data_IF_341500721700
#
_entry.id   IF_341500721700
#
_cell.length_a   1.000
_cell.length_b   1.000
_cell.length_c   1.000
_cell.angle_alpha   90.00
_cell.angle_beta   90.00
_cell.angle_gamma   90.00
#
_symmetry.space_group_name_H-M   'P 1'
#
loop_
_entity.id
_entity.type
_entity.pdbx_description
1 polymer ?
#
# COMPACT_ATOMS: atom_id res chain seq x y z
N UNK A 1 20.58 10.48 2.29
CA UNK A 1 19.05 10.96 2.61
C UNK A 1 18.22 10.85 1.90
N UNK A 2 17.86 10.54 0.37
CA UNK A 2 16.70 10.02 -0.51
C UNK A 2 16.95 8.50 -0.60
N UNK A 3 17.14 7.18 -0.02
CA UNK A 3 16.87 6.55 0.37
C UNK A 3 16.43 6.30 1.56
N UNK A 4 16.56 6.96 2.46
CA UNK A 4 16.25 6.94 4.14
C UNK A 4 14.45 7.52 4.25
N UNK A 5 14.19 9.05 2.92
CA UNK A 5 12.98 9.33 2.40
C UNK A 5 11.73 8.07 2.27
N UNK A 6 12.72 6.91 1.18
CA UNK A 6 12.17 6.06 0.55
C UNK A 6 11.68 4.77 2.00
N UNK A 7 12.15 4.78 2.70
CA UNK A 7 12.80 3.41 3.85
C UNK A 7 11.28 4.19 4.60
N UNK A 8 11.65 5.30 4.75
CA UNK A 8 10.47 6.12 5.90
C UNK A 8 8.60 5.74 5.42
N UNK A 9 8.60 5.99 3.83
CA UNK A 9 7.74 5.58 3.35
C UNK A 9 7.09 4.39 3.06
N UNK A 10 7.73 3.98 2.87
CA UNK A 10 7.31 2.30 3.28
C UNK A 10 7.28 1.58 3.97
N UNK A 11 7.77 2.23 5.60
CA UNK A 11 7.59 1.93 6.84
C UNK A 11 6.02 2.58 7.57
N UNK A 12 5.25 3.36 6.33
CA UNK A 12 3.89 3.70 6.64
C UNK A 12 3.28 2.91 5.94
N UNK A 13 3.90 2.50 4.67
CA UNK A 13 2.89 1.52 3.48
C UNK A 13 1.92 0.85 4.35
N UNK A 14 0.85 0.47 3.47
CA UNK A 14 -0.43 -0.22 3.97
C UNK A 14 -1.53 0.39 4.76
N UNK A 15 -1.25 1.83 5.44
CA UNK A 15 -2.15 2.22 6.32
C UNK A 15 -3.26 2.42 5.52
N UNK A 16 -3.04 2.96 4.34
CA UNK A 16 -4.76 2.85 3.88
C UNK A 16 -5.72 1.75 3.40
N UNK A 17 -4.36 0.70 3.79
CA UNK A 17 -5.63 -1.00 3.57
C UNK A 17 -6.60 -0.70 4.81
N UNK A 18 -6.77 0.10 6.29
CA UNK A 18 -7.38 0.27 6.74
C UNK A 18 -8.51 0.84 6.39
N UNK A 19 -8.74 1.41 5.42
CA UNK A 19 -10.04 1.91 4.74
C UNK A 19 -10.61 0.67 4.17
N UNK A 20 -10.21 0.10 3.77
CA UNK A 20 -10.57 -1.10 2.94
C UNK A 20 -11.56 -2.36 4.06
N UNK A 21 -11.42 -1.88 5.26
CA UNK A 21 -11.88 -2.77 6.30
C UNK A 21 -13.36 -2.02 6.77
N UNK A 22 -13.50 -0.83 6.42
CA UNK A 22 -14.63 0.42 6.85
C UNK A 22 -16.11 -0.35 6.19
N UNK A 23 -16.23 -0.65 4.94
CA UNK A 23 -17.53 -1.47 4.79
C UNK A 23 -17.63 -2.52 5.50
N UNK A 24 -17.02 -3.13 6.24
CA UNK A 24 -17.73 -4.11 7.08
C UNK A 24 -17.19 -4.24 8.54
N UNK A 25 -17.38 -2.61 9.00
CA UNK A 25 -17.15 -2.80 10.43
C UNK A 25 -18.52 -2.12 10.68
N UNK A 26 -18.88 -2.57 11.96
CA UNK A 26 -20.40 -1.65 12.61
C UNK A 26 -19.76 -0.34 12.97
N UNK A 27 -20.55 0.46 12.56
CA UNK A 27 -20.41 2.27 13.14
C UNK A 27 -18.80 2.63 12.66
N UNK A 28 -18.36 2.31 11.32
CA UNK A 28 -17.25 2.82 10.84
C UNK A 28 -17.39 4.03 11.48
N UNK A 29 -17.56 5.39 11.52
CA UNK A 29 -17.35 6.84 11.95
C UNK A 29 -17.08 6.61 13.04
N UNK A 30 -17.41 6.17 13.91
CA UNK A 30 -16.74 5.95 14.99
C UNK A 30 -15.35 5.37 15.48
N UNK A 31 -14.94 4.21 15.16
CA UNK A 31 -14.21 2.66 14.80
C UNK A 31 -13.12 3.75 13.89
N UNK A 32 -13.14 4.07 12.92
CA UNK A 32 -11.89 4.04 11.95
C UNK A 32 -11.23 5.43 12.32
N UNK A 33 -11.55 6.46 12.85
CA UNK A 33 -10.79 7.32 13.54
C UNK A 33 -9.76 6.46 14.48
N UNK A 34 -10.47 6.08 15.46
CA UNK A 34 -9.38 5.10 16.88
C UNK A 34 -8.80 4.53 15.96
N UNK A 35 -8.92 3.40 14.77
CA UNK A 35 -8.02 2.80 14.15
C UNK A 35 -6.44 3.39 13.55
N UNK A 36 -7.36 4.86 13.01
CA UNK A 36 -6.55 5.01 11.84
C UNK A 36 -4.91 5.93 13.21
N UNK A 37 -5.58 6.46 13.84
CA UNK A 37 -4.64 7.23 14.90
C UNK A 37 -3.92 6.22 16.22
N UNK A 38 -4.45 5.02 16.29
CA UNK A 38 -3.69 3.79 16.77
C UNK A 38 -2.66 3.23 15.86
N UNK A 39 -3.02 3.01 14.96
CA UNK A 39 -1.60 2.65 13.59
C UNK A 39 -0.58 3.43 13.82
N UNK A 40 -1.12 4.98 13.28
CA UNK A 40 0.23 5.91 13.40
C UNK A 40 0.91 5.82 14.86
N UNK A 41 0.39 5.53 16.01
CA UNK A 41 0.61 5.42 17.23
C UNK A 41 1.54 3.92 17.32
N UNK A 42 1.24 3.53 16.58
CA UNK A 42 1.92 1.88 17.30
C UNK A 42 3.54 1.96 15.78
N UNK A 43 3.10 2.13 14.90
CA UNK A 43 3.97 2.72 13.90
C UNK A 43 5.15 3.65 14.72
N UNK A 44 4.81 4.76 15.11
CA UNK A 44 5.79 5.39 15.93
C UNK A 44 6.45 4.53 17.05
N UNK A 45 6.19 4.16 18.04
CA UNK A 45 6.34 3.56 18.49
C UNK A 45 7.54 1.79 17.97
N UNK A 46 6.89 1.20 17.95
CA UNK A 46 7.63 0.19 17.29
C UNK A 46 8.79 -0.13 16.18
N UNK A 47 8.31 1.15 14.84
CA UNK A 47 9.45 1.29 14.03
C UNK A 47 10.61 2.19 14.43
N UNK A 48 10.17 3.17 15.15
CA UNK A 48 11.01 4.20 15.66
C UNK A 48 11.66 3.72 17.02
N UNK A 49 11.07 3.09 17.92
CA UNK A 49 12.05 2.62 18.78
C UNK A 49 12.47 1.29 18.57
N UNK A 50 12.16 0.44 17.37
CA UNK A 50 13.13 -0.88 17.06
C UNK A 50 14.34 -0.25 16.50
N UNK A 51 14.63 0.29 15.29
CA UNK A 51 15.68 1.01 15.09
C UNK A 51 16.41 2.09 15.60
N UNK A 52 15.81 2.95 16.99
CA UNK A 52 16.74 3.03 18.18
C UNK A 52 17.63 2.26 18.77
N UNK A 53 16.86 1.04 18.91
CA UNK A 53 17.57 -0.07 20.05
C UNK A 53 18.52 -0.98 18.72
N UNK A 54 18.26 -1.18 17.60
CA UNK A 54 19.13 -2.14 17.05
C UNK A 54 20.28 -0.93 16.74
N UNK A 55 20.14 0.76 16.32
CA UNK A 55 21.60 1.20 16.64
C UNK A 55 21.88 1.49 17.50
N UNK A 56 21.62 1.13 18.74
CA UNK A 56 22.22 1.64 20.09
C UNK A 56 22.98 -0.07 20.47
N UNK A 57 22.29 -1.25 19.87
CA UNK A 57 23.11 -2.70 20.32
C UNK A 57 24.33 -2.74 19.51
N UNK A 58 24.19 -2.59 18.51
CA UNK A 58 25.19 -2.84 17.50
C UNK A 58 25.73 -1.74 16.33
N UNK A 59 27.07 -1.56 15.71
CA UNK A 59 27.26 -0.64 14.88
C UNK A 59 26.87 -0.77 13.88
N UNK A 60 26.37 0.16 12.63
CA UNK A 60 25.56 0.07 11.61
C UNK A 60 26.59 -0.88 10.73
N UNK A 61 27.61 -1.18 10.54
CA UNK A 61 29.15 -2.10 10.16
C UNK A 61 29.06 -3.27 10.60
N UNK A 62 27.83 -3.66 11.00
CA UNK A 62 26.97 -5.10 11.46
C UNK A 62 26.06 -5.52 10.58
N UNK A 63 25.54 -4.74 9.64
CA UNK A 63 24.33 -5.34 9.40
C UNK A 63 24.87 -5.18 8.00
N UNK A 64 24.06 -6.39 7.36
CA UNK A 64 24.02 -6.90 5.78
C UNK A 64 23.05 -6.15 5.31
N UNK A 65 23.12 -6.09 3.83
CA UNK A 65 22.31 -5.93 2.52
C UNK A 65 21.54 -7.55 2.41
N UNK A 66 19.81 -7.19 2.88
CA UNK A 66 19.28 -8.77 2.62
C UNK A 66 19.88 -9.86 3.70
N UNK A 67 19.59 -9.21 4.66
CA UNK A 67 19.57 -10.11 5.90
C UNK A 67 18.59 -9.05 7.03
N UNK A 68 17.67 -9.89 7.38
CA UNK A 68 17.04 -8.73 8.50
C UNK A 68 17.71 -8.60 9.66
N UNK A 69 17.58 -7.66 10.07
CA UNK A 69 18.83 -7.01 11.56
C UNK A 69 18.31 -7.00 12.36
N UNK A 70 16.97 -7.76 12.86
CA UNK A 70 16.81 -8.68 14.01
C UNK A 70 17.41 -9.95 13.92
N UNK A 71 17.28 -10.93 12.75
CA UNK A 71 18.38 -12.03 13.02
C UNK A 71 19.81 -11.86 13.24
N UNK A 72 20.36 -10.52 12.54
CA UNK A 72 21.85 -10.34 12.82
C UNK A 72 21.75 -10.19 14.32
N UNK A 73 21.21 -9.15 15.07
CA UNK A 73 21.24 -8.71 16.36
C UNK A 73 20.96 -9.86 17.40
N UNK A 74 20.44 -11.39 16.88
CA UNK A 74 19.87 -11.87 17.66
C UNK A 74 20.67 -12.96 18.16
N UNK A 75 21.69 -13.03 16.59
CA UNK A 75 22.91 -14.05 15.66
C UNK A 75 24.11 -13.36 16.79
N UNK A 76 24.57 -12.57 17.57
CA UNK A 76 25.36 -11.88 17.57
C UNK A 76 25.30 -12.07 19.68
N UNK A 77 24.37 -12.25 20.02
CA UNK A 77 23.97 -12.46 21.73
C UNK A 77 24.76 -14.30 21.72
N UNK A 78 24.82 -14.82 20.56
CA UNK A 78 25.72 -16.01 20.97
C UNK A 78 25.16 -17.32 21.51
N UNK A 79 23.37 -16.94 21.64
CA UNK A 79 23.13 -18.17 22.24
C UNK A 79 22.61 -19.01 21.05
N UNK A 80 23.02 -20.36 21.06
CA UNK A 80 22.63 -21.35 19.70
C UNK A 80 20.81 -21.36 19.60
N UNK A 81 20.57 -21.41 18.14
CA UNK A 81 19.09 -21.59 17.76
C UNK A 81 18.69 -20.17 17.94
N UNK A 82 18.90 -19.58 18.10
CA UNK A 82 17.81 -17.85 18.37
C UNK A 82 18.04 -17.12 16.85
N UNK A 83 19.43 -17.50 16.26
CA UNK A 83 19.25 -16.96 15.10
C UNK A 83 17.98 -17.74 13.83
N UNK A 84 17.81 -18.66 13.89
CA UNK A 84 16.71 -20.07 13.59
C UNK A 84 15.38 -19.37 13.78
N UNK A 85 15.37 -19.50 15.55
CA UNK A 85 14.24 -18.67 15.71
C UNK A 85 13.59 -17.56 15.21
N UNK A 86 14.23 -16.48 15.12
CA UNK A 86 14.17 -15.17 14.79
C UNK A 86 13.75 -15.10 13.08
N UNK A 87 14.43 -16.08 12.48
CA UNK A 87 14.20 -16.47 11.32
C UNK A 87 12.83 -16.65 10.50
N UNK A 88 12.24 -17.82 11.49
CA UNK A 88 11.07 -17.79 11.71
C UNK A 88 9.99 -16.96 12.32
N UNK A 89 10.13 -16.07 12.95
CA UNK A 89 9.17 -14.92 13.24
C UNK A 89 9.60 -14.40 11.96
N UNK A 90 10.78 -14.38 11.32
CA UNK A 90 10.68 -12.98 10.53
C UNK A 90 9.74 -13.60 8.91
N UNK A 91 9.60 -14.55 9.08
CA UNK A 91 9.03 -15.83 7.79
C UNK A 91 7.50 -15.62 7.94
N UNK A 92 7.28 -15.65 9.33
CA UNK A 92 5.39 -15.77 9.46
C UNK A 92 5.17 -14.53 9.35
N UNK A 93 6.10 -13.57 9.69
CA UNK A 93 5.94 -12.22 9.56
C UNK A 93 5.59 -11.56 8.12
N UNK A 94 6.06 -11.76 7.38
CA UNK A 94 6.35 -12.22 5.99
C UNK A 94 4.83 -12.43 5.24
N UNK A 95 4.50 -14.15 5.72
CA UNK A 95 3.55 -14.83 5.37
C UNK A 95 2.02 -13.90 5.60
N UNK A 96 2.47 -13.34 6.83
CA UNK A 96 0.66 -13.10 7.27
C UNK A 96 0.86 -11.47 6.54
N UNK A 97 1.70 -10.80 6.51
CA UNK A 97 1.96 -9.90 5.52
C UNK A 97 1.46 -9.62 4.16
N UNK A 98 1.48 -11.02 3.61
CA UNK A 98 1.29 -11.52 2.05
C UNK A 98 0.12 -12.03 2.40
N UNK A 99 -0.55 -12.76 3.31
CA UNK A 99 -2.12 -13.01 3.53
C UNK A 99 -2.70 -11.79 3.18
N UNK A 100 -2.77 -11.27 4.39
CA UNK A 100 -3.41 -9.63 4.43
C UNK A 100 -3.43 -8.42 2.84
N UNK A 101 -2.09 -8.67 2.46
CA UNK A 101 -1.79 -7.98 1.22
C UNK A 101 -2.84 -8.94 0.06
N UNK A 102 -3.07 -10.16 0.20
CA UNK A 102 -3.42 -11.20 -1.41
C UNK A 102 -5.05 -10.50 -0.47
N UNK A 103 -5.89 -10.88 0.53
CA UNK A 103 -7.44 -10.67 0.69
C UNK A 103 -7.60 -8.95 0.52
N UNK A 104 -6.85 -7.78 0.79
CA UNK A 104 -7.19 -6.47 0.54
C UNK A 104 -7.01 -6.47 -0.83
N UNK A 105 -6.32 -6.79 -1.47
CA UNK A 105 -6.14 -6.46 -3.32
C UNK A 105 -6.79 -7.69 -3.98
N UNK A 106 -7.50 -8.40 -3.32
CA UNK A 106 -8.71 -9.07 -3.90
C UNK A 106 -9.96 -8.30 -3.84
N UNK A 107 -9.78 -8.28 -2.83
CA UNK A 107 -11.51 -6.85 -2.36
C UNK A 107 -11.58 -5.54 -3.06
N UNK A 108 -10.16 -4.68 -3.37
CA UNK A 108 -10.05 -3.86 -4.50
C UNK A 108 -10.72 -4.52 -5.88
N UNK A 109 -9.80 -5.18 -6.10
CA UNK A 109 -9.98 -5.83 -7.68
C UNK A 109 -11.22 -6.36 -7.51
N UNK A 110 -12.02 -6.78 -6.58
CA UNK A 110 -13.22 -7.03 -6.78
C UNK A 110 -14.52 -5.89 -7.11
N UNK A 111 -13.84 -5.08 -6.24
CA UNK A 111 -15.01 -3.56 -6.44
C UNK A 111 -14.48 -3.18 -7.66
N UNK A 112 -13.50 -2.97 -8.24
CA UNK A 112 -13.24 -2.25 -9.50
C UNK A 112 -13.75 -3.54 -10.83
N UNK A 113 -13.58 -4.18 -10.37
CA UNK A 113 -14.95 -5.38 -11.49
C UNK A 113 -16.06 -5.59 -11.34
N UNK A 114 -16.94 -5.04 -10.74
CA UNK A 114 -18.37 -4.64 -10.15
C UNK A 114 -18.55 -3.17 -10.72
N UNK A 115 -17.57 -2.40 -10.46
CA UNK A 115 -17.65 -0.89 -11.21
C UNK A 115 -17.57 -0.97 -12.73
N UNK A 116 -17.05 -2.04 -13.51
CA UNK A 116 -16.73 -2.37 -14.76
C UNK A 116 -15.01 -2.04 -15.19
N UNK A 117 -14.08 -1.54 -14.08
CA UNK A 117 -13.00 -0.97 -14.22
C UNK A 117 -12.21 -1.89 -14.63
N UNK A 118 -12.13 -3.80 -14.04
CA UNK A 118 -11.12 -4.81 -14.25
C UNK A 118 -12.12 -5.84 -14.19
N UNK A 119 -11.29 -7.06 -15.21
CA UNK A 119 -11.56 -8.04 -15.76
C UNK A 119 -13.05 -8.61 -14.70
N UNK A 120 -14.00 -9.06 -15.67
CA UNK A 120 -15.20 -10.27 -14.81
C UNK A 120 -14.76 -10.95 -14.09
N UNK A 121 -13.57 -11.61 -14.16
CA UNK A 121 -13.56 -12.63 -13.13
C UNK A 121 -13.03 -12.27 -11.78
N UNK A 122 -12.37 -11.39 -11.34
CA UNK A 122 -12.14 -10.63 -10.34
C UNK A 122 -13.66 -10.33 -9.68
N UNK A 123 -14.56 -10.17 -10.05
CA UNK A 123 -15.77 -10.33 -9.04
C UNK A 123 -15.96 -11.53 -8.78
N UNK A 124 -15.58 -12.32 -8.71
CA UNK A 124 -15.72 -13.65 -8.25
C UNK A 124 -15.97 -14.03 -6.92
N UNK A 125 -17.18 -14.42 -6.23
CA UNK A 125 -16.68 -14.92 -4.67
C UNK A 125 -17.15 -16.33 -4.53
N UNK A 126 -16.98 -17.20 -3.32
CA UNK A 126 -16.98 -18.23 -3.08
C UNK A 126 -18.25 -17.87 -1.69
N UNK A 127 -18.94 -19.37 -2.05
CA UNK A 127 -19.59 -19.47 -0.61
C UNK A 127 -19.29 -19.07 0.73
N UNK A 128 -18.58 -18.75 1.39
CA UNK A 128 -18.04 -17.74 2.54
C UNK A 128 -17.92 -16.54 1.99
N UNK A 129 -18.14 -15.93 1.02
CA UNK A 129 -18.09 -14.11 0.77
C UNK A 129 -16.40 -13.66 0.13
N UNK A 130 -15.68 -14.93 0.02
CA UNK A 130 -14.06 -14.86 -0.17
C UNK A 130 -14.20 -14.14 -1.89
N UNK A 131 -13.62 -12.96 -1.98
CA UNK A 131 -12.94 -12.89 -3.85
C UNK A 131 -12.36 -13.66 -4.73
N UNK A 132 -12.09 -14.81 -4.05
CA UNK A 132 -10.90 -15.56 -5.01
C UNK A 132 -10.44 -15.74 -6.21
N UNK A 133 -11.59 -14.42 -6.68
CA UNK A 133 -11.14 -14.12 -8.48
C UNK A 133 -9.92 -12.71 -8.01
N UNK A 134 -10.23 -12.16 -7.74
CA UNK A 134 -9.28 -11.18 -7.36
C UNK A 134 -8.15 -11.74 -6.45
N UNK A 135 -8.59 -12.67 -5.77
CA UNK A 135 -7.10 -13.02 -4.95
C UNK A 135 -6.48 -14.09 -5.61
N UNK A 136 -6.67 -14.93 -6.49
CA UNK A 136 -6.17 -15.43 -7.86
C UNK A 136 -5.37 -14.58 -8.98
N UNK A 137 -5.56 -13.74 -8.95
CA UNK A 137 -5.26 -12.17 -10.10
C UNK A 137 -3.82 -12.08 -9.52
N UNK A 138 -4.12 -11.37 -7.72
CA UNK A 138 -3.10 -10.83 -7.08
C UNK A 138 -1.64 -12.09 -6.58
N UNK A 139 -2.52 -13.10 -6.86
CA UNK A 139 -1.58 -14.42 -6.42
C UNK A 139 -0.41 -14.39 -7.52
N UNK A 140 -1.35 -14.85 -8.33
CA UNK A 140 -0.55 -15.05 -9.86
C UNK A 140 0.82 -13.81 -10.54
N UNK A 141 0.86 -12.36 -9.58
CA UNK A 141 1.34 -11.80 -10.26
C UNK A 141 2.51 -11.29 -9.01
N UNK A 142 2.28 -11.75 -8.26
CA UNK A 142 2.86 -12.06 -7.00
C UNK A 142 4.18 -13.24 -6.95
N UNK A 143 3.96 -14.11 -7.35
CA UNK A 143 4.40 -15.11 -8.18
C UNK A 143 5.95 -14.66 -9.31
N UNK A 144 5.52 -13.58 -9.94
CA UNK A 144 6.47 -12.94 -10.65
C UNK A 144 7.16 -12.63 -9.81
N UNK A 145 7.25 -12.49 -8.87
CA UNK A 145 8.96 -12.52 -7.82
C UNK A 145 10.03 -13.18 -7.76
N UNK A 146 9.17 -14.90 -7.65
CA UNK A 146 9.62 -15.56 -7.56
C UNK A 146 11.03 -16.02 -8.97
N UNK A 147 10.29 -15.81 -10.36
CA UNK A 147 11.34 -15.86 -11.46
C UNK A 147 12.40 -14.93 -10.99
N UNK A 148 11.86 -13.63 -10.77
CA UNK A 148 12.48 -12.04 -10.65
C UNK A 148 13.98 -12.37 -9.54
N UNK A 149 13.74 -12.77 -8.67
CA UNK A 149 14.93 -13.29 -7.01
C UNK A 149 15.77 -14.39 -7.41
N UNK A 150 15.19 -15.48 -8.82
CA UNK A 150 15.85 -16.49 -9.50
C UNK A 150 17.16 -15.47 -10.29
N UNK A 151 16.59 -14.71 -10.98
CA UNK A 151 17.32 -14.23 -11.85
C UNK A 151 18.32 -13.00 -11.44
N UNK A 152 17.52 -12.41 -10.76
CA UNK A 152 18.43 -11.14 -9.90
C UNK A 152 18.32 -10.81 -8.88
N UNK A 153 19.12 -12.21 -7.71
CA UNK A 153 19.12 -11.94 -6.61
C UNK A 153 19.52 -10.95 -5.58
N UNK A 154 20.30 -10.71 -5.99
CA UNK A 154 21.12 -9.16 -5.33
C UNK A 154 20.16 -7.78 -5.76
N UNK A 155 19.86 -8.06 -6.94
CA UNK A 155 18.50 -6.70 -7.07
C UNK A 155 17.52 -6.58 -6.98
N UNK A 156 16.55 -7.85 -6.31
CA UNK A 156 15.21 -8.28 -6.53
C UNK A 156 14.67 -7.83 -5.86
N UNK A 157 14.82 -7.38 -4.73
CA UNK A 157 14.33 -6.57 -3.60
C UNK A 157 14.18 -5.40 -3.42
N UNK A 158 15.30 -4.52 -4.22
CA UNK A 158 15.55 -3.07 -4.32
C UNK A 158 14.42 -2.75 -5.96
N UNK A 159 14.38 -3.54 -6.55
CA UNK A 159 13.44 -3.55 -7.70
C UNK A 159 11.88 -3.40 -7.08
N UNK A 160 12.04 -4.17 -6.39
CA UNK A 160 10.46 -4.99 -6.31
C UNK A 160 9.99 -3.64 -5.13
N UNK A 161 10.96 -3.07 -3.81
CA UNK A 161 10.81 -1.83 -3.30
C UNK A 161 10.05 -0.48 -4.01
N UNK A 162 11.52 -0.60 -4.89
CA UNK A 162 10.90 0.56 -5.78
C UNK A 162 9.82 0.90 -6.48
N UNK A 163 9.36 0.02 -7.11
CA UNK A 163 8.40 -0.17 -7.87
C UNK A 163 7.11 -0.16 -7.07
N UNK A 164 7.34 -0.95 -5.83
CA UNK A 164 5.98 -0.78 -4.78
C UNK A 164 5.63 0.66 -4.02
N UNK A 165 7.08 1.41 -3.70
CA UNK A 165 7.14 2.75 -3.40
C UNK A 165 6.03 3.32 -4.14
N UNK A 166 6.93 3.69 -5.70
CA UNK A 166 6.11 4.82 -6.67
C UNK A 166 4.56 3.92 -6.45
N UNK A 167 3.98 2.85 -6.39
CA UNK A 167 2.80 3.02 -6.25
C UNK A 167 2.06 3.41 -5.05
N UNK A 168 2.57 2.97 -3.66
CA UNK A 168 2.12 4.17 -2.58
C UNK A 168 2.21 5.75 -2.61
N UNK A 169 3.61 6.03 -3.12
CA UNK A 169 2.90 7.40 -3.38
C UNK A 169 1.38 7.93 -3.99
N UNK A 170 1.54 7.11 -5.08
CA UNK A 170 0.63 7.03 -6.58
C UNK A 170 -1.19 7.16 -5.65
N UNK A 171 -1.13 6.22 -4.69
CA UNK A 171 -2.41 5.73 -3.85
C UNK A 171 -2.46 6.99 -3.07
N UNK A 172 -1.29 7.08 -1.76
CA UNK A 172 -1.75 8.53 -1.25
C UNK A 172 -1.90 9.37 -1.89
N UNK A 173 -0.81 10.17 -3.15
CA UNK A 173 -1.64 11.38 -3.81
C UNK A 173 -3.25 11.13 -4.19
N UNK A 174 -3.47 10.16 -4.14
CA UNK A 174 -4.75 10.03 -5.02
C UNK A 174 -5.95 9.98 -4.10
N UNK A 175 -5.65 9.52 -2.63
CA UNK A 175 -6.23 9.58 -1.29
C UNK A 175 -6.58 10.79 -0.87
N UNK A 176 -5.15 11.77 -1.19
CA UNK A 176 -5.23 12.68 -0.75
C UNK A 176 -5.75 14.18 -1.91
N UNK A 177 -6.31 13.61 -3.13
CA UNK A 177 -6.82 15.03 -4.33
C UNK A 177 -8.15 14.13 -3.52
N UNK A 178 -8.73 13.12 -3.53
CA UNK A 178 -9.86 13.17 -3.32
C UNK A 178 -10.72 13.60 -1.94
N UNK A 179 -9.69 13.70 -1.14
CA UNK A 179 -10.03 14.65 0.65
C UNK A 179 -10.75 15.81 -0.33
N UNK A 180 -9.56 16.32 -1.19
CA UNK A 180 -9.73 17.69 -1.27
C UNK A 180 -10.68 18.01 -2.31
N UNK A 181 -11.58 17.47 -2.91
CA UNK A 181 -12.03 16.90 -4.07
C UNK A 181 -13.50 16.77 -3.10
N UNK A 182 -13.78 16.23 -2.14
CA UNK A 182 -14.61 15.56 -1.27
C UNK A 182 -14.80 17.63 -0.54
N UNK A 183 -13.89 17.97 0.41
CA UNK A 183 -13.96 19.06 0.81
C UNK A 183 -14.90 20.20 -0.37
N UNK A 184 -14.14 20.70 -1.79
CA UNK A 184 -14.80 21.24 -2.62
C UNK A 184 -16.35 21.09 -2.49
N UNK A 185 -16.70 19.83 -2.52
CA UNK A 185 -18.01 19.63 -2.93
C UNK A 185 -18.75 19.79 -1.45
N UNK A 186 -18.40 19.42 -0.26
CA UNK A 186 -19.17 19.66 0.66
C UNK A 186 -19.68 21.43 1.11
N UNK A 187 -18.12 21.66 0.63
CA UNK A 187 -18.36 23.95 0.73
C UNK A 187 -19.31 23.92 -0.32
N UNK A 188 -19.75 23.34 -1.52
CA UNK A 188 -20.71 23.95 -2.59
C UNK A 188 -21.98 23.15 -1.93
N UNK A 189 -22.27 22.72 -1.05
CA UNK A 189 -23.51 21.82 -0.51
C UNK A 189 -24.14 20.62 -1.02
N UNK A 190 -23.14 20.02 -1.95
CA UNK A 190 -23.41 18.63 -2.70
C UNK A 190 -23.49 17.57 -1.77
N UNK A 191 -22.71 17.57 -0.94
CA UNK A 191 -22.64 16.05 0.09
C UNK A 191 -22.20 17.04 1.75
N UNK A 192 -22.26 16.06 2.85
CA UNK A 192 -22.29 15.74 4.07
C UNK A 192 -21.10 15.79 4.36
N UNK A 193 -20.25 16.81 4.92
CA UNK A 193 -19.08 16.56 5.39
C UNK A 193 -18.89 15.62 6.43
N UNK A 194 -17.96 14.62 6.42
CA UNK A 194 -17.51 13.66 7.61
C UNK A 194 -17.18 14.39 9.19
N UNK A 195 -17.40 14.21 10.25
CA UNK A 195 -16.89 14.39 11.26
C UNK A 195 -15.57 14.25 11.43
N UNK A 196 -14.63 13.11 11.37
CA UNK A 196 -13.50 12.99 11.03
C UNK A 196 -12.64 13.61 9.97
N UNK A 197 -11.59 14.59 10.27
CA UNK A 197 -11.40 15.96 9.41
C UNK A 197 -10.27 15.23 9.43
N UNK A 198 -9.21 16.06 8.10
CA UNK A 198 -7.85 16.50 8.48
C UNK A 198 -7.76 17.65 8.60
N UNK A 199 -6.99 18.35 9.46
CA UNK A 199 -6.64 19.23 10.36
C UNK A 199 -6.10 20.17 9.42
N UNK A 200 -6.22 21.44 9.25
CA UNK A 200 -5.82 22.63 8.44
C UNK A 200 -6.12 22.24 6.68
N UNK A 201 -7.05 21.11 7.03
CA UNK A 201 -7.38 21.15 5.20
C UNK A 201 -7.90 22.62 4.83
N UNK A 202 -7.77 22.68 3.06
CA UNK A 202 -7.30 22.09 2.13
C UNK A 202 -5.21 21.71 2.08
N UNK A 203 -4.83 23.06 2.81
CA UNK A 203 -3.21 23.26 2.85
C UNK A 203 -2.34 22.49 3.24
N UNK A 204 -2.54 21.99 3.75
CA UNK A 204 -2.04 20.39 4.35
C UNK A 204 -2.05 19.07 3.60
N UNK A 205 -3.45 19.42 2.69
CA UNK A 205 -2.77 18.53 1.57
C UNK A 205 -2.35 18.56 0.24
N UNK A 206 -2.34 20.16 0.30
CA UNK A 206 -1.00 20.25 -0.43
C UNK A 206 -0.05 20.35 -0.47
N UNK A 207 0.39 20.39 0.63
CA UNK A 207 1.53 20.42 1.39
C UNK A 207 2.01 18.79 1.03
N UNK A 208 1.19 18.12 1.71
CA UNK A 208 1.49 16.60 1.23
C UNK A 208 1.56 16.07 0.27
N UNK A 209 0.76 16.91 -1.17
CA UNK A 209 0.98 16.67 -2.17
C UNK A 209 2.11 17.40 -2.82
N UNK A 210 2.86 18.41 -2.50
CA UNK A 210 4.19 18.87 -2.74
C UNK A 210 5.02 17.79 -2.13
N UNK A 211 5.06 17.01 -1.12
CA UNK A 211 5.92 16.34 -0.34
C UNK A 211 6.21 15.26 -1.22
N UNK A 212 5.15 14.52 -1.65
CA UNK A 212 4.79 12.92 -2.29
C UNK A 212 5.79 13.13 -3.53
N UNK A 213 5.21 14.55 -4.02
CA UNK A 213 5.70 14.56 -5.51
C UNK A 213 7.50 15.10 -5.51
N UNK A 214 7.86 15.40 -4.46
CA UNK A 214 9.49 15.78 -4.41
C UNK A 214 9.91 14.40 -3.81
N UNK A 215 9.16 13.31 -3.52
CA UNK A 215 10.01 12.08 -3.35
C UNK A 215 9.95 11.17 -4.44
N UNK A 216 8.69 11.65 -5.02
CA UNK A 216 8.57 10.63 -6.25
C UNK A 216 9.63 11.00 -7.58
N UNK A 217 10.05 12.21 -7.54
CA UNK A 217 11.02 13.31 -8.32
C UNK A 217 12.88 12.68 -7.65
N UNK A 218 12.74 12.82 -6.69
CA UNK A 218 13.77 11.62 -6.21
C UNK A 218 14.25 10.24 -6.27
N UNK A 219 13.05 9.46 -6.25
CA UNK A 219 12.98 7.88 -6.76
C UNK A 219 13.30 7.84 -8.50
N UNK A 220 12.86 8.82 -9.41
CA UNK A 220 13.09 8.85 -10.18
C UNK A 220 14.32 9.07 -11.43
N UNK A 221 15.03 10.43 -10.39
CA UNK A 221 16.70 10.48 -10.19
C UNK A 221 17.24 9.38 -10.10
N UNK A 222 17.08 8.77 -8.62
CA UNK A 222 17.87 7.16 -8.09
C UNK A 222 18.00 5.86 -8.79
N UNK A 223 16.39 6.32 -9.35
CA UNK A 223 16.71 5.00 -10.34
C UNK A 223 15.63 4.96 -11.91
N UNK A 224 16.34 5.03 -13.48
CA UNK A 224 15.86 4.79 -14.60
C UNK A 224 14.80 4.31 -14.75
N UNK A 225 15.24 2.70 -14.18
CA UNK A 225 14.52 1.71 -14.50
C UNK A 225 12.90 1.77 -13.86
N UNK A 226 12.91 2.00 -12.90
CA UNK A 226 11.67 2.27 -11.50
C UNK A 226 10.86 3.38 -12.27
N UNK A 227 11.57 4.69 -13.40
CA UNK A 227 10.88 5.63 -14.11
C UNK A 227 10.40 5.06 -15.14
N UNK A 228 10.41 4.03 -15.75
CA UNK A 228 10.23 2.99 -16.96
C UNK A 228 9.50 2.84 -17.01
N UNK A 229 9.62 1.55 -16.12
CA UNK A 229 8.29 0.39 -15.49
C UNK A 229 7.10 1.75 -14.93
N UNK A 230 7.13 2.77 -14.22
CA UNK A 230 6.53 3.64 -13.94
C UNK A 230 5.45 4.29 -14.95
N UNK A 231 6.06 4.79 -15.78
CA UNK A 231 6.16 4.78 -17.26
C UNK A 231 4.90 3.84 -18.43
N UNK A 232 5.27 2.71 -18.19
CA UNK A 232 4.58 1.62 -18.93
C UNK A 232 3.48 1.14 -17.87
N UNK A 233 3.34 1.47 -16.88
CA UNK A 233 2.28 1.23 -15.79
C UNK A 233 1.47 1.89 -16.50
N UNK A 234 1.71 3.18 -16.38
CA UNK A 234 0.86 4.37 -16.60
C UNK A 234 -0.12 4.40 -17.63
N UNK A 235 0.71 3.99 -18.59
CA UNK A 235 0.33 3.88 -20.41
C UNK A 235 -0.66 2.55 -20.36
N UNK A 236 -0.02 1.83 -19.58
CA UNK A 236 -1.34 0.42 -19.79
C UNK A 236 -2.61 0.85 -18.59
N UNK A 237 -2.70 1.50 -17.73
CA UNK A 237 -3.36 2.14 -16.76
C UNK A 237 -4.56 2.77 -17.54
N UNK A 238 -4.01 3.79 -18.38
CA UNK A 238 -4.53 4.60 -19.42
C UNK A 238 -5.44 4.08 -20.37
N UNK A 239 -4.47 3.10 -20.91
CA UNK A 239 -5.06 2.18 -21.97
C UNK A 239 -6.27 1.68 -21.68
N UNK A 240 -6.29 0.88 -20.53
CA UNK A 240 -7.21 -0.40 -19.79
C UNK A 240 -8.23 0.55 -19.79
N UNK A 241 -8.58 2.12 -19.13
CA UNK A 241 -9.33 2.88 -18.67
C UNK A 241 -10.43 3.63 -19.73
N UNK A 242 -9.28 3.40 -20.87
CA UNK A 242 -10.03 3.64 -22.70
C UNK A 242 -10.83 2.46 -22.80
N UNK A 243 -10.34 1.28 -22.67
CA UNK A 243 -11.00 0.00 -22.98
C UNK A 243 -12.06 -0.05 -22.34
N UNK A 244 -12.22 0.28 -20.66
CA UNK A 244 -13.45 -0.19 -19.95
C UNK A 244 -14.55 0.96 -19.71
N UNK A 245 -13.87 2.09 -20.15
CA UNK A 245 -15.14 3.21 -20.12
C UNK A 245 -16.47 3.19 -20.29
N UNK A 246 -16.53 2.52 -21.24
CA UNK A 246 -17.92 2.44 -22.09
C UNK A 246 -18.71 1.59 -21.05
N UNK A 247 -18.43 0.45 -20.87
CA UNK A 247 -19.07 0.10 -19.85
C UNK A 247 -18.77 0.33 -18.34
N UNK A 248 -17.96 0.83 -17.66
CA UNK A 248 -17.88 2.03 -16.74
C UNK A 248 -19.16 2.75 -16.63
N UNK A 249 -19.34 3.56 -17.63
CA UNK A 249 -20.95 4.79 -18.00
C UNK A 249 -22.22 3.46 -17.96
N UNK A 250 -21.89 2.56 -18.56
CA UNK A 250 -23.30 1.91 -18.94
C UNK A 250 -23.70 1.24 -17.20
N UNK A 251 -22.66 1.17 -16.30
CA UNK A 251 -22.73 0.39 -14.99
C UNK A 251 -23.56 1.42 -14.38
N UNK A 252 -22.62 2.86 -14.29
CA UNK A 252 -22.65 4.32 -13.39
C UNK A 252 -24.31 4.49 -14.01
N UNK A 253 -24.38 4.70 -15.10
CA UNK A 253 -26.31 4.88 -15.72
C UNK A 253 -27.45 4.10 -15.13
N UNK A 254 -27.01 2.78 -14.64
CA UNK A 254 -27.88 1.67 -14.63
C UNK A 254 -28.16 2.09 -12.84
N UNK A 255 -26.92 2.30 -12.42
CA UNK A 255 -27.02 2.68 -10.73
C UNK A 255 -27.77 3.87 -10.42
N UNK A 256 -27.53 5.24 -11.28
CA UNK A 256 -28.34 6.53 -10.95
C UNK A 256 -29.86 6.68 -11.51
N UNK A 257 -30.27 5.68 -12.20
CA UNK A 257 -31.51 5.42 -12.82
C UNK A 257 -32.57 4.09 -11.60
N UNK A 258 -31.62 3.98 -10.79
CA UNK A 258 -32.94 3.25 -9.33
C UNK A 258 -32.67 3.79 -8.47
N UNK A 259 -31.65 5.35 -8.58
CA UNK A 259 -32.08 6.34 -7.21
C UNK A 259 -32.99 7.51 -7.21
N UNK A 260 -33.81 7.31 -8.66
CA UNK A 260 -34.85 8.27 -8.91
C UNK A 260 -36.31 7.99 -8.46
#
# INVERSE_FOLDING_TARGET
>A
MIILMQGVLFAYASIELVGTAAGETENPEKIMPKAINSVVFRIAVFYVGSVILLALLLPYTSYEKGVSPFVTFFGSIGIQGVDVIMNLVVLTAALSSLNAGLYSTGRILRSMSVNGSAPQFASRMNKAGVPYGGIAITAAISLLGVPLNYLVPAQAFEIVLNVASVGIIMTWATIVLCQIQLKRWADKGWLQRPTFRMIGAPYTGYLSLLFLAGVLAMVFIESPLTMLVTAIASILMVIGWYACRTRIHEIAATRDGHTG
#
